data_IF_003066380875
#
_entry.id   IF_003066380875
#
_cell.length_a   1.000
_cell.length_b   1.000
_cell.length_c   1.000
_cell.angle_alpha   90.00
_cell.angle_beta   90.00
_cell.angle_gamma   90.00
#
_symmetry.space_group_name_H-M   'P 1'
#
loop_
_entity.id
_entity.type
_entity.pdbx_description
1 polymer ?
#
# COMPACT_ATOMS: atom_id res chain seq x y z
N UNK A 1 -1.94 21.99 -8.85
CA UNK A 1 -0.61 20.96 -8.82
C UNK A 1 -2.08 19.75 -8.95
N UNK A 2 -2.09 18.64 -9.54
CA UNK A 2 -3.39 18.04 -9.41
C UNK A 2 -2.47 16.89 -8.44
N UNK A 3 -3.46 16.94 -7.27
CA UNK A 3 -2.71 15.71 -6.41
C UNK A 3 -4.09 14.16 -6.39
N UNK A 4 -3.46 13.45 -7.57
CA UNK A 4 -4.86 12.46 -7.74
C UNK A 4 -4.75 11.12 -6.75
N UNK A 5 -3.66 11.59 -5.84
CA UNK A 5 -3.41 10.35 -4.81
C UNK A 5 -3.95 11.24 -3.39
N UNK A 6 -4.16 12.48 -3.59
CA UNK A 6 -4.73 13.15 -2.11
C UNK A 6 -3.55 13.39 -1.68
N UNK A 7 -3.81 13.17 -0.25
CA UNK A 7 -2.82 13.29 1.21
C UNK A 7 -1.59 11.87 0.94
N UNK A 8 -1.56 11.19 0.28
CA UNK A 8 -0.39 10.21 -0.32
C UNK A 8 0.44 11.16 -1.24
N UNK A 9 0.05 12.03 -2.26
CA UNK A 9 0.57 12.14 -3.15
C UNK A 9 2.27 12.80 -2.98
N UNK A 10 2.44 13.33 -1.69
CA UNK A 10 3.59 13.45 -1.44
C UNK A 10 4.85 12.43 -0.78
N UNK A 11 4.24 11.54 -0.62
CA UNK A 11 4.73 10.19 -0.81
C UNK A 11 5.12 9.42 -2.15
N UNK A 12 4.45 9.71 -2.98
CA UNK A 12 4.73 9.25 -4.05
C UNK A 12 5.78 10.01 -4.55
N UNK A 13 6.02 11.62 -4.73
CA UNK A 13 7.10 12.52 -4.94
C UNK A 13 8.35 12.08 -4.80
N UNK A 14 8.20 11.52 -3.18
CA UNK A 14 9.50 11.75 -2.56
C UNK A 14 10.37 10.52 -3.07
N UNK A 15 9.98 9.76 -4.08
CA UNK A 15 10.49 8.51 -4.73
C UNK A 15 10.72 9.16 -5.84
N UNK A 16 10.27 9.86 -6.44
CA UNK A 16 10.93 10.40 -7.95
C UNK A 16 11.97 10.10 -8.13
N UNK A 17 13.12 10.67 -6.99
CA UNK A 17 14.99 10.73 -6.95
C UNK A 17 15.06 9.17 -7.44
N UNK A 18 14.56 7.90 -7.35
CA UNK A 18 14.78 6.91 -7.43
C UNK A 18 13.91 5.95 -8.27
N UNK A 19 13.26 6.91 -9.08
CA UNK A 19 12.02 5.88 -9.91
C UNK A 19 12.60 4.90 -11.09
N UNK A 20 13.61 5.21 -11.36
CA UNK A 20 14.43 4.62 -12.53
C UNK A 20 14.91 3.06 -11.22
N UNK A 21 15.53 2.87 -10.90
CA UNK A 21 15.52 2.06 -9.46
C UNK A 21 14.82 0.86 -9.03
N UNK A 22 13.22 1.80 -8.47
CA UNK A 22 12.35 1.19 -8.12
C UNK A 22 11.27 0.80 -9.30
N UNK A 23 11.63 1.27 -10.65
CA UNK A 23 11.05 0.32 -11.92
C UNK A 23 11.79 -0.90 -12.31
N UNK A 24 13.01 -1.16 -11.66
CA UNK A 24 14.18 -2.28 -12.33
C UNK A 24 13.85 -3.35 -10.67
N UNK A 25 13.20 -3.39 -9.25
CA UNK A 25 13.40 -3.84 -8.61
C UNK A 25 12.32 -5.21 -8.99
N UNK A 26 12.47 -6.58 -8.98
CA UNK A 26 11.48 -7.89 -8.70
C UNK A 26 10.71 -7.44 -7.85
N UNK A 27 8.98 -7.78 -8.29
CA UNK A 27 8.15 -8.14 -7.21
C UNK A 27 8.33 -8.86 -5.78
N UNK A 28 9.12 -9.89 -5.82
CA UNK A 28 10.01 -10.45 -4.24
C UNK A 28 10.62 -9.40 -3.35
N UNK A 29 11.09 -8.12 -4.03
CA UNK A 29 11.66 -6.71 -3.38
C UNK A 29 10.32 -5.91 -2.36
N UNK A 30 9.09 -5.77 -3.11
CA UNK A 30 8.58 -5.51 -2.20
C UNK A 30 7.35 -6.47 -1.35
N UNK A 31 7.16 -7.56 -1.89
CA UNK A 31 6.63 -8.48 -0.64
C UNK A 31 7.70 -8.48 0.27
N UNK A 32 9.09 -8.75 0.07
CA UNK A 32 9.90 -8.76 1.63
C UNK A 32 9.78 -7.46 2.52
N UNK A 33 9.57 -6.18 2.09
CA UNK A 33 9.81 -5.28 2.40
C UNK A 33 8.28 -5.00 3.36
N UNK A 34 6.92 -5.70 2.15
CA UNK A 34 5.93 -5.64 3.45
C UNK A 34 5.81 -6.34 4.06
N UNK A 35 6.62 -7.44 4.49
CA UNK A 35 7.05 -8.21 5.41
C UNK A 35 7.62 -7.47 6.67
N UNK A 36 8.95 -6.76 6.31
CA UNK A 36 9.19 -6.68 7.19
C UNK A 36 8.40 -5.48 7.56
N UNK A 37 7.80 -4.61 7.68
CA UNK A 37 6.94 -3.80 7.70
C UNK A 37 5.84 -4.29 8.90
N UNK A 38 5.47 -4.92 8.57
CA UNK A 38 4.56 -5.85 9.44
C UNK A 38 5.21 -6.60 11.01
N UNK A 39 6.96 -6.97 10.54
CA UNK A 39 7.57 -7.67 11.62
C UNK A 39 7.72 -6.09 12.85
N UNK A 40 7.79 -4.76 12.04
CA UNK A 40 8.31 -3.98 13.19
C UNK A 40 7.19 -3.39 13.43
N UNK A 41 5.97 -2.99 12.66
CA UNK A 41 4.42 -2.75 13.39
C UNK A 41 4.56 -3.43 14.74
N UNK A 42 4.31 -5.24 14.40
CA UNK A 42 4.46 -5.68 15.99
C UNK A 42 5.34 -5.37 16.99
N UNK A 43 6.78 -5.50 16.70
CA UNK A 43 8.03 -5.19 17.60
C UNK A 43 7.12 -3.34 18.10
N UNK A 44 6.86 -2.57 17.78
CA UNK A 44 6.33 -1.09 18.15
C UNK A 44 4.94 -1.53 18.91
N UNK A 45 4.17 -2.23 18.70
CA UNK A 45 3.14 -2.61 19.60
C UNK A 45 3.37 -3.51 20.51
N UNK A 46 4.22 -4.18 20.77
CA UNK A 46 4.34 -5.04 22.29
C UNK A 46 5.12 -4.09 22.80
N UNK A 47 6.01 -2.96 22.45
CA UNK A 47 6.38 -1.78 23.00
C UNK A 47 5.73 -0.58 23.24
N UNK A 48 4.05 -0.63 23.12
CA UNK A 48 3.12 0.75 23.74
C UNK A 48 3.39 1.32 22.54
N UNK A 49 4.01 1.25 21.88
CA UNK A 49 4.69 2.19 20.18
C UNK A 49 3.79 2.26 19.51
N UNK A 50 2.27 3.09 20.02
CA UNK A 50 1.08 3.13 18.73
C UNK A 50 1.73 4.52 17.80
N UNK A 51 2.18 5.15 18.03
CA UNK A 51 2.61 6.09 16.59
C UNK A 51 3.22 5.89 15.86
N UNK A 52 4.32 4.80 16.60
CA UNK A 52 5.21 4.19 15.49
C UNK A 52 5.10 3.27 15.05
N UNK A 53 3.93 2.54 15.29
CA UNK A 53 3.55 1.20 14.73
C UNK A 53 2.38 1.88 13.52
N UNK A 54 1.84 3.28 13.59
CA UNK A 54 0.93 3.76 12.63
C UNK A 54 1.65 4.08 11.13
N UNK A 55 3.25 4.45 12.00
CA UNK A 55 3.47 4.92 10.34
C UNK A 55 4.68 3.62 9.96
N UNK A 56 4.83 2.41 10.42
CA UNK A 56 5.04 1.25 9.78
C UNK A 56 3.63 0.92 8.56
N UNK A 57 2.62 1.47 9.51
CA UNK A 57 0.97 0.90 8.36
C UNK A 57 1.13 1.98 7.12
N UNK A 58 1.82 3.36 7.05
CA UNK A 58 1.93 4.21 5.99
C UNK A 58 2.92 3.89 5.33
N UNK A 59 4.24 3.38 5.93
CA UNK A 59 5.30 2.65 4.78
C UNK A 59 4.82 1.69 4.01
N UNK A 60 3.16 0.53 4.84
CA UNK A 60 3.23 -0.32 3.47
C UNK A 60 2.39 0.48 2.37
N UNK A 61 1.60 1.29 2.61
CA UNK A 61 1.57 1.88 1.53
C UNK A 61 1.81 2.79 0.42
N UNK A 62 3.10 3.25 1.25
CA UNK A 62 4.28 3.69 0.14
C UNK A 62 4.94 2.50 -0.84
N UNK A 63 4.90 2.08 -0.19
CA UNK A 63 5.96 0.03 -1.06
C UNK A 63 4.42 -0.46 -1.49
N UNK A 64 3.18 -0.25 -1.50
CA UNK A 64 2.13 -0.43 -2.38
C UNK A 64 2.17 0.52 -3.77
N UNK A 65 2.33 1.98 -3.18
CA UNK A 65 2.39 2.78 -4.17
C UNK A 65 3.67 2.54 -5.56
N UNK A 66 5.27 2.35 -4.56
CA UNK A 66 5.89 2.15 -5.68
C UNK A 66 5.68 0.27 -6.25
N UNK A 67 5.17 -0.49 -5.41
CA UNK A 67 4.68 -1.37 -6.59
C UNK A 67 4.33 -1.16 -7.73
N UNK A 68 3.48 -0.48 -7.81
CA UNK A 68 2.25 0.31 -8.57
C UNK A 68 3.34 0.71 -9.83
N UNK A 69 3.84 1.65 -9.38
CA UNK A 69 5.03 2.66 -10.04
C UNK A 69 5.94 1.59 -10.88
N UNK A 70 6.45 0.51 -10.30
CA UNK A 70 7.01 -0.73 -10.91
C UNK A 70 6.09 -1.00 -11.65
N UNK A 71 5.02 -1.69 -11.59
CA UNK A 71 4.50 -1.86 -12.64
C UNK A 71 3.68 -0.95 -13.50
N UNK A 72 4.63 0.49 -13.57
CA UNK A 72 4.18 1.60 -14.83
C UNK A 72 2.85 2.23 -14.55
N UNK A 73 2.34 2.21 -13.57
CA UNK A 73 0.63 3.14 -13.45
C UNK A 73 1.31 4.01 -12.89
N UNK A 74 0.63 5.27 -13.44
CA UNK A 74 0.61 7.17 -13.21
C UNK A 74 -0.17 7.01 -11.73
N UNK A 75 -0.12 8.11 -11.34
CA UNK A 75 -0.61 8.63 -10.12
C UNK A 75 -2.35 9.05 -10.29
N UNK A 76 -2.97 9.35 -11.70
CA UNK A 76 -4.29 9.40 -11.88
C UNK A 76 -4.78 8.33 -12.33
N UNK A 77 -3.66 7.16 -12.79
CA UNK A 77 -4.18 5.86 -13.01
C UNK A 77 -4.32 4.94 -12.09
N UNK A 78 -3.70 5.65 -11.14
CA UNK A 78 -4.20 4.47 -9.47
C UNK A 78 -5.11 4.88 -8.77
N UNK A 79 -5.42 6.49 -8.96
CA UNK A 79 -6.52 6.91 -8.45
C UNK A 79 -8.02 6.55 -9.20
N UNK A 80 -8.01 6.19 -10.55
CA UNK A 80 -9.04 5.75 -11.10
C UNK A 80 -9.36 4.18 -10.89
N UNK A 81 -8.22 3.62 -10.90
CA UNK A 81 -8.19 1.71 -10.37
C UNK A 81 -9.04 1.85 -9.38
N UNK A 82 -8.21 2.68 -7.93
CA UNK A 82 -8.61 2.59 -6.04
C UNK A 82 -10.23 3.62 -6.32
N UNK A 83 -10.98 4.06 -7.12
CA UNK A 83 -12.17 4.58 -7.16
C UNK A 83 -13.03 3.68 -7.56
N UNK A 84 -12.33 3.05 -8.80
CA UNK A 84 -13.26 2.04 -9.61
C UNK A 84 -13.64 0.72 -8.89
N UNK A 85 -12.56 0.38 -7.76
CA UNK A 85 -12.44 -0.78 -6.77
C UNK A 85 -13.06 -0.58 -6.04
N UNK A 86 -13.34 0.74 -5.13
CA UNK A 86 -13.61 0.98 -4.26
C UNK A 86 -15.49 0.88 -4.77
N UNK A 87 -16.24 1.31 -5.42
CA UNK A 87 -17.22 1.50 -5.94
C UNK A 87 -18.18 0.24 -6.45
N UNK A 88 -16.92 -0.49 -7.09
CA UNK A 88 -17.47 -1.60 -7.72
C UNK A 88 -17.11 -3.37 -7.17
N UNK A 89 -16.64 -3.20 -6.19
CA UNK A 89 -15.65 -4.16 -5.39
C UNK A 89 -16.28 -3.96 -3.60
N UNK A 90 -16.27 -3.11 -3.34
CA UNK A 90 -15.93 -3.08 -1.82
C UNK A 90 -17.25 -2.22 -1.38
N UNK A 91 -17.89 -0.92 -1.71
CA UNK A 91 -18.94 -0.60 -1.40
C UNK A 91 -20.17 -1.52 -1.25
N UNK A 92 -20.50 -1.70 0.10
CA UNK A 92 -21.63 -2.61 0.48
C UNK A 92 -21.58 -4.12 0.24
N UNK A 93 -20.09 -4.48 -0.09
CA UNK A 93 -19.89 -5.64 0.07
C UNK A 93 -18.49 -6.15 1.23
N UNK A 94 -17.91 -5.36 1.61
CA UNK A 94 -16.69 -5.58 2.72
C UNK A 94 -17.14 -6.52 3.51
N UNK A 95 -18.46 -6.48 4.24
CA UNK A 95 -18.48 -7.38 5.35
C UNK A 95 -18.62 -8.86 4.44
N UNK A 96 -18.56 -9.65 3.33
CA UNK A 96 -18.48 -10.51 2.13
C UNK A 96 -17.06 -10.65 1.64
N UNK A 97 -16.37 -9.75 1.44
CA UNK A 97 -14.94 -9.71 1.23
C UNK A 97 -14.02 -9.85 2.83
N UNK A 98 -14.62 -9.61 3.56
CA UNK A 98 -13.81 -10.30 4.77
C UNK A 98 -13.98 -11.70 5.05
N UNK A 99 -15.21 -12.39 4.99
CA UNK A 99 -15.45 -13.69 5.15
C UNK A 99 -15.31 -14.37 3.99
N UNK A 100 -14.59 -13.81 3.15
CA UNK A 100 -14.08 -14.24 1.85
C UNK A 100 -12.40 -15.10 2.06
N UNK A 101 -12.00 -14.37 3.21
CA UNK A 101 -10.74 -14.38 3.37
C UNK A 101 -10.59 -15.42 4.16
N UNK A 102 -11.48 -15.55 5.61
CA UNK A 102 -11.85 -16.41 6.32
C UNK A 102 -11.87 -17.62 5.63
N UNK A 103 -12.69 -17.83 4.91
CA UNK A 103 -13.12 -19.12 4.40
C UNK A 103 -12.29 -19.67 3.36
N UNK A 104 -11.55 -18.82 2.82
CA UNK A 104 -10.18 -19.29 1.49
C UNK A 104 -8.98 -19.68 2.30
N UNK A 105 -8.55 -18.39 3.42
CA UNK A 105 -7.23 -18.73 3.68
C UNK A 105 -7.32 -18.92 5.40
N UNK A 106 -8.49 -18.78 6.06
CA UNK A 106 -8.73 -19.05 7.05
C UNK A 106 -7.93 -17.91 8.06
N UNK A 107 -7.77 -16.55 7.65
CA UNK A 107 -7.35 -15.26 8.37
C UNK A 107 -8.60 -14.45 8.35
#
# INVERSE_FOLDING_TARGET
MTNPLGPFQPIWDAWDEVDGEMKRKPLTHFREAVRIQFDELDAHLANGKRDAAAREVVDVISIALNCLRNLGYQPDEIADIARARAENRMRGQAAEILDSYQKRYGI
#
